data_IF_571693887182
#
_entry.id   IF_571693887182
#
_cell.length_a   1.000
_cell.length_b   1.000
_cell.length_c   1.000
_cell.angle_alpha   90.00
_cell.angle_beta   90.00
_cell.angle_gamma   90.00
#
_symmetry.space_group_name_H-M   'P 1'
#
loop_
_entity.id
_entity.type
_entity.pdbx_description
1 polymer ?
#
# COMPACT_ATOMS: atom_id res chain seq x y z
N UNK A 1 4.76 -1.95 -27.99
CA UNK A 1 4.38 -2.90 -27.21
C UNK A 1 5.90 -3.14 -26.85
N UNK A 2 6.55 -4.05 -27.29
CA UNK A 2 7.67 -4.76 -26.42
C UNK A 2 8.39 -3.69 -25.69
N UNK A 3 9.10 -2.79 -25.73
CA UNK A 3 9.56 -1.47 -25.20
C UNK A 3 8.53 -1.17 -24.09
N UNK A 4 7.38 -0.95 -23.91
CA UNK A 4 6.56 -0.31 -23.05
C UNK A 4 6.22 -1.72 -22.01
N UNK A 5 6.05 -2.58 -22.68
CA UNK A 5 5.65 -3.75 -21.68
C UNK A 5 7.23 -3.97 -20.59
N UNK A 6 8.25 -4.02 -20.69
CA UNK A 6 9.68 -3.97 -20.53
C UNK A 6 10.16 -2.87 -19.80
N UNK A 7 9.53 -1.86 -19.87
CA UNK A 7 9.36 -0.37 -19.32
C UNK A 7 9.00 -0.78 -18.08
N UNK A 8 7.60 -1.01 -17.61
CA UNK A 8 6.45 -1.24 -16.97
C UNK A 8 6.47 -2.71 -16.36
N UNK A 9 7.41 -3.07 -16.36
CA UNK A 9 8.00 -4.47 -15.72
C UNK A 9 8.94 -4.01 -15.09
N UNK A 10 10.13 -3.03 -15.45
CA UNK A 10 11.02 -2.80 -14.41
C UNK A 10 10.41 -1.56 -13.71
N UNK A 11 9.54 -0.62 -13.29
CA UNK A 11 8.99 0.20 -13.06
C UNK A 11 8.14 -0.94 -11.85
N UNK A 12 7.64 -1.90 -12.13
CA UNK A 12 7.29 -2.71 -11.22
C UNK A 12 8.16 -3.37 -10.20
N UNK A 13 9.21 -3.72 -10.63
CA UNK A 13 10.84 -4.10 -9.68
C UNK A 13 11.40 -3.46 -8.92
N UNK A 14 11.17 -1.55 -9.48
CA UNK A 14 11.73 -0.63 -9.30
C UNK A 14 10.52 -0.43 -7.52
N UNK A 15 9.89 -0.31 -8.03
CA UNK A 15 8.68 -0.38 -6.48
C UNK A 15 8.61 -1.55 -5.40
N UNK A 16 8.86 -2.52 -6.02
CA UNK A 16 8.89 -3.78 -4.93
C UNK A 16 10.58 -3.61 -4.55
N UNK A 17 11.39 -3.27 -5.18
CA UNK A 17 12.33 -3.44 -4.02
C UNK A 17 12.74 -2.18 -3.47
N UNK A 18 11.75 -0.92 -3.91
CA UNK A 18 12.05 0.18 -2.76
C UNK A 18 11.29 -0.45 -1.32
N UNK A 19 10.32 -1.37 -1.02
CA UNK A 19 9.87 -1.37 -0.20
C UNK A 19 10.67 -2.91 0.50
N UNK A 20 11.79 -3.50 -0.38
CA UNK A 20 12.77 -4.71 -0.09
C UNK A 20 14.06 -4.30 0.44
N UNK A 21 14.63 -3.53 -0.13
CA UNK A 21 16.25 -2.87 0.07
C UNK A 21 16.19 -1.36 0.19
N UNK A 22 15.47 -0.47 -0.50
CA UNK A 22 15.44 0.71 -0.82
C UNK A 22 14.88 1.37 0.46
N UNK A 23 14.91 1.48 2.17
CA UNK A 23 14.30 1.54 2.89
C UNK A 23 12.81 2.18 2.76
N UNK A 24 11.54 1.29 1.68
CA UNK A 24 10.65 1.61 1.97
C UNK A 24 9.96 3.38 1.55
N UNK A 25 10.89 4.14 0.79
CA UNK A 25 10.25 5.48 0.06
C UNK A 25 9.06 5.77 -0.04
N UNK A 26 8.39 4.43 0.05
CA UNK A 26 6.57 4.24 -0.61
C UNK A 26 6.60 4.54 -2.06
N UNK A 27 7.41 3.95 -2.97
CA UNK A 27 7.17 4.26 -4.54
C UNK A 27 6.00 3.15 -4.60
N UNK A 28 5.95 2.18 -3.77
CA UNK A 28 5.08 0.86 -3.98
C UNK A 28 3.72 1.36 -4.19
N UNK A 29 3.19 2.28 -3.53
CA UNK A 29 2.26 3.05 -3.04
C UNK A 29 1.18 3.69 -4.61
N UNK A 30 0.11 2.82 -4.82
CA UNK A 30 -1.09 3.02 -6.08
C UNK A 30 -0.48 4.81 -6.70
N UNK A 31 -0.98 5.55 -6.31
CA UNK A 31 -0.80 6.59 -6.28
C UNK A 31 0.16 7.46 -7.14
N UNK A 32 1.53 6.49 -6.42
CA UNK A 32 2.84 7.17 -7.27
C UNK A 32 2.68 6.02 -8.31
N UNK A 33 2.41 4.58 -8.41
CA UNK A 33 2.72 3.55 -9.44
C UNK A 33 2.45 4.07 -10.80
N UNK A 34 1.21 4.48 -10.56
CA UNK A 34 0.10 5.03 -11.48
C UNK A 34 0.33 6.39 -12.12
N UNK A 35 0.98 7.12 -11.40
CA UNK A 35 1.66 8.29 -11.97
C UNK A 35 2.90 8.32 -12.61
N UNK A 36 3.61 7.16 -12.43
CA UNK A 36 4.81 6.94 -12.90
C UNK A 36 4.32 6.17 -14.54
N UNK A 37 3.54 5.34 -14.68
CA UNK A 37 3.17 4.57 -15.66
C UNK A 37 2.60 5.47 -16.99
N UNK A 38 1.18 6.60 -16.00
CA UNK A 38 1.04 7.50 -17.02
C UNK A 38 1.96 8.92 -17.31
N UNK A 39 3.14 9.30 -16.52
CA UNK A 39 4.04 9.78 -17.16
C UNK A 39 4.56 9.09 -18.63
N UNK A 40 4.71 8.04 -17.85
CA UNK A 40 5.82 6.76 -19.20
C UNK A 40 4.91 6.82 -20.59
N UNK A 41 3.57 6.89 -20.25
CA UNK A 41 2.20 6.29 -21.10
C UNK A 41 2.22 7.98 -22.15
N UNK A 42 2.33 8.88 -21.30
CA UNK A 42 1.76 9.93 -21.63
C UNK A 42 0.46 10.63 -21.73
N UNK A 43 -0.06 9.76 -20.59
CA UNK A 43 -1.45 10.10 -20.21
C UNK A 43 -1.54 10.40 -18.18
N UNK A 44 -0.50 11.52 -17.76
CA UNK A 44 -0.28 11.99 -16.69
C UNK A 44 -2.05 12.29 -15.59
N UNK A 45 -2.85 12.24 -16.24
CA UNK A 45 -4.16 12.43 -15.64
C UNK A 45 -4.90 11.55 -15.48
N UNK A 46 -4.95 10.38 -16.35
CA UNK A 46 -5.74 9.41 -16.29
C UNK A 46 -4.49 8.27 -15.02
N UNK A 47 -3.07 8.62 -14.91
CA UNK A 47 -2.68 7.80 -14.25
C UNK A 47 -3.11 8.38 -12.83
N UNK A 48 -2.87 9.57 -12.50
CA UNK A 48 -2.84 10.45 -11.54
C UNK A 48 -4.67 10.05 -10.61
N UNK A 49 -5.68 9.84 -11.63
CA UNK A 49 -6.88 9.54 -10.99
C UNK A 49 -6.93 8.20 -10.30
N UNK A 50 -6.46 7.31 -11.55
CA UNK A 50 -6.92 5.84 -11.46
C UNK A 50 -5.71 5.51 -10.07
N UNK A 51 -4.69 6.06 -9.84
CA UNK A 51 -3.95 5.94 -8.48
C UNK A 51 -4.35 6.35 -7.04
N UNK A 52 -5.15 7.81 -7.26
CA UNK A 52 -5.68 8.34 -6.23
C UNK A 52 -6.96 7.76 -6.03
N UNK A 53 -7.97 6.48 -6.64
CA UNK A 53 -9.01 5.50 -6.66
C UNK A 53 -8.58 4.42 -6.06
N UNK A 54 -7.38 3.83 -6.51
CA UNK A 54 -6.79 2.40 -6.17
C UNK A 54 -6.26 2.88 -4.47
N UNK A 55 -5.35 4.04 -4.51
CA UNK A 55 -4.88 4.26 -3.21
C UNK A 55 -5.89 4.61 -2.22
N UNK A 56 -7.25 5.30 -2.50
CA UNK A 56 -8.58 4.79 -1.38
C UNK A 56 -8.93 3.55 -1.28
N UNK A 57 -8.99 2.53 -2.24
CA UNK A 57 -9.23 1.53 -1.75
C UNK A 57 -8.04 0.57 -0.85
N UNK A 58 -7.04 0.69 -1.32
CA UNK A 58 -5.88 0.15 -0.18
C UNK A 58 -5.70 0.75 0.77
N UNK A 59 -6.20 2.18 1.31
CA UNK A 59 -6.04 2.57 2.78
C UNK A 59 -5.71 1.60 4.15
N UNK A 60 -7.12 1.02 3.77
CA UNK A 60 -7.59 -0.02 4.94
C UNK A 60 -7.33 -1.16 5.15
N UNK A 61 -6.44 -1.42 3.68
CA UNK A 61 -5.51 -2.59 3.87
C UNK A 61 -4.00 -2.96 4.26
N UNK A 62 -3.72 -3.64 5.44
CA UNK A 62 -2.40 -3.14 6.41
C UNK A 62 -2.25 -4.90 6.13
N UNK A 63 -1.13 -4.72 6.50
CA UNK A 63 0.12 -6.10 6.75
C UNK A 63 -0.42 -6.32 8.27
N UNK A 64 -0.70 -7.38 8.72
CA UNK A 64 -1.22 -8.10 10.13
C UNK A 64 -0.61 -8.82 10.49
N UNK A 65 0.53 -9.08 10.72
CA UNK A 65 1.42 -10.17 11.18
C UNK A 65 1.76 -11.16 9.80
N UNK A 66 1.18 -12.44 9.92
CA UNK A 66 1.75 -13.43 8.97
C UNK A 66 0.42 -12.55 7.50
N UNK A 67 -0.48 -12.29 7.46
CA UNK A 67 -1.62 -12.35 6.58
C UNK A 67 -0.73 -11.80 5.54
N UNK A 68 -1.16 -12.12 4.24
CA UNK A 68 -0.47 -11.49 2.84
C UNK A 68 -2.16 -10.94 2.78
N UNK A 69 -1.96 -9.31 2.76
CA UNK A 69 -3.12 -8.74 1.89
C UNK A 69 -3.34 -8.58 0.39
N UNK A 70 -3.85 -8.44 -0.65
CA UNK A 70 -4.48 -7.98 -1.68
C UNK A 70 -3.25 -7.23 -1.93
N UNK A 71 -2.53 -7.49 -3.39
CA UNK A 71 -1.30 -6.75 -3.93
C UNK A 71 -2.01 -5.64 -4.58
N UNK A 72 -2.29 -4.30 -3.93
CA UNK A 72 -2.36 -3.29 -4.78
C UNK A 72 -1.54 -2.49 -5.83
N UNK A 73 -0.23 -2.80 -5.35
CA UNK A 73 0.78 -1.91 -6.05
C UNK A 73 1.09 -2.77 -7.55
N UNK A 74 0.93 -3.94 -7.73
CA UNK A 74 0.72 -4.92 -9.07
C UNK A 74 -0.51 -4.16 -9.89
N UNK A 75 -1.63 -4.26 -8.71
CA UNK A 75 -2.43 -4.09 -9.65
C UNK A 75 -3.07 -2.72 -10.47
N UNK A 76 -2.27 -1.86 -9.51
CA UNK A 76 -2.23 -0.19 -10.21
C UNK A 76 -1.21 -0.36 -11.38
N UNK A 77 -0.38 -0.85 -11.50
CA UNK A 77 0.61 -0.88 -12.68
C UNK A 77 -0.45 -1.33 -13.92
N UNK A 78 -0.86 -2.37 -13.55
CA UNK A 78 -1.60 -3.25 -14.94
C UNK A 78 -2.81 -2.73 -15.03
N UNK A 79 -3.49 -2.13 -14.13
CA UNK A 79 -4.62 -1.16 -14.51
C UNK A 79 -4.62 -0.12 -15.16
N UNK A 80 -3.60 0.60 -14.51
CA UNK A 80 -3.06 1.91 -15.20
C UNK A 80 -2.58 1.74 -16.43
N UNK A 81 -1.69 1.01 -16.96
CA UNK A 81 -1.27 0.22 -18.28
C UNK A 81 -2.60 -0.05 -19.35
N UNK A 82 -3.48 -0.86 -18.88
CA UNK A 82 -4.82 -1.18 -19.13
C UNK A 82 -5.61 -0.19 -19.76
N UNK A 83 -6.06 1.36 -18.98
CA UNK A 83 -6.67 1.86 -19.08
C UNK A 83 -6.19 2.65 -20.06
N UNK A 84 -5.30 3.17 -20.16
CA UNK A 84 -4.14 4.02 -21.18
C UNK A 84 -3.88 3.42 -22.23
N UNK A 85 -3.51 2.13 -22.57
CA UNK A 85 -3.08 1.57 -23.58
C UNK A 85 -4.68 1.06 -24.40
N UNK A 86 -5.66 0.71 -23.92
CA UNK A 86 -6.47 0.17 -24.54
C UNK A 86 -7.40 1.20 -24.29
N UNK A 87 -7.91 2.77 -24.00
CA UNK A 87 -8.70 3.51 -24.02
C UNK A 87 -9.58 3.25 -23.23
N UNK A 88 -9.91 2.44 -22.14
CA UNK A 88 -10.78 2.41 -21.47
C UNK A 88 -10.87 2.96 -20.35
N UNK A 89 -12.41 2.86 -19.87
CA UNK A 89 -12.37 4.01 -19.16
C UNK A 89 -12.80 3.32 -17.23
N UNK A 90 -11.91 4.41 -16.95
CA UNK A 90 -11.34 4.29 -15.32
C UNK A 90 -12.10 3.30 -14.22
N UNK A 91 -13.60 3.41 -14.57
CA UNK A 91 -13.95 2.13 -13.48
C UNK A 91 -14.06 1.10 -14.46
N UNK A 92 -13.85 0.40 -15.41
CA UNK A 92 -13.43 -0.85 -16.14
C UNK A 92 -12.44 -0.89 -15.67
N UNK A 93 -11.58 -0.25 -15.64
CA UNK A 93 -9.73 -0.51 -15.08
C UNK A 93 -10.03 -0.78 -13.84
N UNK A 94 -10.89 0.05 -13.05
CA UNK A 94 -10.74 0.43 -11.63
C UNK A 94 -11.49 -1.59 -11.28
N UNK A 95 -12.49 -2.41 -11.89
CA UNK A 95 -12.76 -3.22 -11.53
C UNK A 95 -11.94 -4.38 -11.65
N UNK A 96 -10.83 -4.60 -12.28
CA UNK A 96 -10.11 -5.36 -12.97
C UNK A 96 -8.92 -5.26 -11.13
N UNK A 97 -8.89 -4.57 -10.73
CA UNK A 97 -8.14 -3.85 -9.75
C UNK A 97 -8.33 -5.22 -8.58
N UNK A 98 -9.01 -5.53 -8.28
CA UNK A 98 -9.37 -6.55 -6.83
C UNK A 98 -8.67 -7.76 -7.66
N UNK A 99 -9.25 -8.42 -8.50
CA UNK A 99 -8.88 -9.50 -9.11
C UNK A 99 -7.14 -9.32 -9.47
N UNK A 100 -7.01 -8.67 -9.83
CA UNK A 100 -5.48 -8.67 -10.24
C UNK A 100 -4.31 -9.02 -8.99
N UNK A 101 -5.09 -8.12 -8.07
CA UNK A 101 -4.42 -8.14 -6.28
C UNK A 101 -4.44 -9.13 -5.76
N UNK A 102 -5.44 -9.73 -6.32
CA UNK A 102 -5.73 -11.28 -5.64
C UNK A 102 -4.93 -12.24 -6.09
N UNK A 103 -4.67 -12.62 -7.36
CA UNK A 103 -3.80 -12.77 -8.18
C UNK A 103 -2.18 -12.93 -7.86
N UNK A 104 -1.89 -11.30 -7.29
CA UNK A 104 -0.72 -10.59 -7.11
C UNK A 104 -0.09 -11.35 -5.29
N UNK A 105 -1.41 -11.35 -4.22
CA UNK A 105 -1.33 -11.89 -3.41
C UNK A 105 -0.81 -13.21 -3.19
N UNK A 106 -1.86 -14.07 -4.22
CA UNK A 106 -1.55 -15.53 -3.85
C UNK A 106 0.26 -15.78 -4.88
N UNK A 107 0.68 -15.28 -5.89
CA UNK A 107 2.34 -15.09 -6.35
C UNK A 107 3.12 -14.54 -4.65
N UNK A 108 2.84 -13.22 -4.26
CA UNK A 108 3.33 -13.49 -2.91
C UNK A 108 3.42 -14.11 -2.13
N UNK A 109 2.23 -14.87 -1.85
CA UNK A 109 2.59 -16.54 -0.85
C UNK A 109 3.62 -17.22 -1.52
N UNK A 110 3.33 -17.85 -2.99
CA UNK A 110 4.38 -18.77 -2.93
C UNK A 110 5.69 -18.51 -3.11
N UNK A 111 6.02 -16.91 -3.44
CA UNK A 111 7.22 -16.19 -3.14
C UNK A 111 7.57 -16.09 -2.01
N UNK A 112 7.13 -16.09 -0.58
CA UNK A 112 7.57 -16.71 0.72
C UNK A 112 7.85 -17.67 0.92
N UNK A 113 7.12 -18.81 0.43
CA UNK A 113 7.38 -20.20 0.23
C UNK A 113 8.61 -20.68 0.15
N UNK A 114 9.03 -19.84 -1.12
CA UNK A 114 10.44 -20.15 -2.32
C UNK A 114 11.37 -19.38 -1.10
N UNK A 115 11.17 -18.16 -1.01
CA UNK A 115 12.23 -18.07 0.07
C UNK A 115 12.71 -18.28 1.61
N UNK A 116 11.42 -18.73 2.26
CA UNK A 116 11.58 -19.59 3.30
C UNK A 116 12.57 -20.68 3.59
N UNK A 117 12.44 -21.80 2.31
CA UNK A 117 13.63 -22.71 1.86
C UNK A 117 14.74 -21.82 1.70
N UNK A 118 15.25 -20.64 0.97
CA UNK A 118 16.20 -20.27 0.83
C UNK A 118 17.09 -19.49 2.17
N UNK A 119 16.40 -18.98 2.73
CA UNK A 119 16.88 -19.07 4.29
C UNK A 119 16.96 -20.42 5.66
N UNK A 120 16.32 -21.40 5.25
CA UNK A 120 16.88 -22.80 5.66
C UNK A 120 18.28 -23.02 5.28
N UNK A 121 18.24 -22.69 3.74
CA UNK A 121 20.21 -22.91 3.03
C UNK A 121 21.36 -22.06 3.51
N UNK A 122 20.73 -20.63 4.13
CA UNK A 122 20.99 -19.82 4.24
C UNK A 122 21.56 -19.86 5.90
N UNK A 123 20.75 -20.76 6.66
CA UNK A 123 20.90 -20.92 7.74
C UNK A 123 22.43 -22.52 8.17
N UNK A 124 22.34 -23.21 7.07
CA UNK A 124 23.05 -23.84 7.17
C UNK A 124 24.20 -23.70 6.67
N UNK A 125 24.43 -22.37 5.61
CA UNK A 125 25.90 -22.30 5.22
C UNK A 125 26.33 -21.39 6.24
N UNK A 126 25.52 -20.57 7.83
CA UNK A 126 26.19 -19.82 8.11
C UNK A 126 26.44 -20.80 9.67
N UNK A 127 26.24 -22.10 9.97
CA UNK A 127 26.64 -23.14 10.37
C UNK A 127 28.05 -23.61 10.12
N UNK A 128 28.43 -23.92 8.24
CA UNK A 128 29.79 -23.91 7.92
C UNK A 128 30.44 -23.01 8.34
N UNK A 129 30.00 -21.81 8.60
CA UNK A 129 30.91 -20.53 8.02
C UNK A 129 31.42 -19.85 6.91
N UNK A 130 30.57 -20.54 6.28
CA UNK A 130 30.56 -20.18 4.93
C UNK A 130 29.01 -18.41 4.41
N UNK A 131 29.99 -17.70 4.99
CA UNK A 131 28.84 -16.17 5.29
C UNK A 131 28.09 -15.38 3.90
N UNK A 132 29.56 -15.81 3.03
CA UNK A 132 29.59 -14.92 1.54
C UNK A 132 28.16 -15.95 0.86
N UNK A 133 27.64 -17.48 1.17
CA UNK A 133 27.08 -17.82 0.22
C UNK A 133 25.62 -17.51 1.49
N UNK A 134 25.56 -17.21 2.63
CA UNK A 134 24.15 -16.67 3.48
C UNK A 134 23.80 -15.59 2.91
N UNK A 135 25.04 -14.71 2.25
CA UNK A 135 24.34 -13.29 2.20
C UNK A 135 24.29 -13.29 0.82
N UNK A 136 24.56 -14.15 -0.19
CA UNK A 136 24.11 -14.62 -1.50
C UNK A 136 22.52 -15.20 -1.68
N UNK A 137 22.23 -15.77 -0.50
CA UNK A 137 20.68 -16.20 -0.24
C UNK A 137 19.72 -14.97 -0.40
N UNK A 138 20.14 -14.48 0.81
CA UNK A 138 19.16 -12.99 1.13
C UNK A 138 19.41 -11.90 0.09
N UNK A 139 20.67 -11.35 0.16
CA UNK A 139 20.40 -10.02 -1.09
C UNK A 139 20.18 -9.90 -2.41
N UNK A 140 21.02 -11.40 -3.01
CA UNK A 140 20.94 -11.70 -4.70
C UNK A 140 19.81 -12.36 -5.19
N UNK A 141 19.70 -13.95 -4.32
CA UNK A 141 18.56 -14.56 -4.71
C UNK A 141 17.50 -14.37 -4.59
N UNK A 142 17.08 -13.23 -3.13
CA UNK A 142 16.10 -12.70 -2.98
C UNK A 142 15.73 -11.77 -3.46
N UNK A 143 16.78 -10.40 -3.81
CA UNK A 143 16.29 -9.43 -4.92
C UNK A 143 15.85 -9.93 -5.94
N UNK A 144 16.74 -10.88 -6.93
CA UNK A 144 16.41 -11.37 -8.18
C UNK A 144 15.10 -12.40 -8.48
N UNK A 145 14.85 -12.85 -7.12
CA UNK A 145 13.28 -13.63 -7.09
C UNK A 145 12.04 -13.00 -6.76
N UNK A 146 12.42 -11.59 -5.96
CA UNK A 146 11.24 -10.50 -6.04
C UNK A 146 11.11 -9.42 -7.43
N UNK A 147 12.22 -9.42 -7.76
CA UNK A 147 12.02 -8.94 -9.66
C UNK A 147 11.66 -9.79 -10.16
N UNK A 148 11.82 -11.03 -10.59
CA UNK A 148 11.10 -12.05 -11.59
C UNK A 148 9.58 -11.45 -10.89
N UNK A 149 9.15 -12.28 -9.86
CA UNK A 149 7.69 -11.86 -9.25
C UNK A 149 7.00 -10.94 -9.79
N UNK A 150 7.59 -9.62 -9.94
CA UNK A 150 6.98 -8.47 -10.63
C UNK A 150 7.01 -8.34 -12.37
N UNK A 151 8.17 -8.53 -12.48
CA UNK A 151 8.27 -8.43 -13.97
C UNK A 151 7.79 -9.17 -14.66
N UNK A 152 7.49 -10.52 -14.32
CA UNK A 152 6.99 -11.41 -15.30
C UNK A 152 5.80 -11.20 -15.29
N UNK A 153 4.47 -11.17 -14.53
CA UNK A 153 3.19 -10.83 -14.36
C UNK A 153 2.66 -9.45 -15.39
N UNK A 154 3.70 -8.61 -14.66
CA UNK A 154 3.37 -7.09 -15.59
C UNK A 154 3.81 -6.79 -17.00
N UNK A 155 4.76 -7.57 -17.07
CA UNK A 155 5.36 -7.08 -18.68
C UNK A 155 4.44 -8.78 -19.42
N UNK A 156 4.19 -9.88 -19.08
CA UNK A 156 3.06 -10.49 -19.92
C UNK A 156 1.96 -9.92 -19.75
N UNK A 157 1.44 -9.32 -18.79
CA UNK A 157 0.30 -8.67 -18.84
C UNK A 157 -0.29 -7.22 -19.97
N UNK A 158 0.88 -6.52 -19.96
CA UNK A 158 0.98 -6.17 -20.92
C UNK A 158 1.40 -6.02 -22.25
N UNK A 159 2.92 -7.05 -22.72
CA UNK A 159 2.56 -7.52 -24.13
C UNK A 159 1.70 -7.95 -24.75
N UNK A 160 1.20 -8.92 -23.70
CA UNK A 160 -0.07 -10.13 -24.54
C UNK A 160 -1.75 -10.06 -23.99
N UNK A 161 -2.01 -9.28 -22.90
CA UNK A 161 -2.89 -8.34 -22.28
C UNK A 161 -3.69 -7.71 -23.04
N UNK A 162 -3.09 -6.89 -23.68
CA UNK A 162 -3.68 -5.44 -24.59
C UNK A 162 -4.65 -5.90 -25.44
N UNK A 163 -4.68 -6.93 -26.17
CA UNK A 163 -5.68 -7.52 -27.80
C UNK A 163 -6.47 -8.58 -26.72
N UNK A 164 -6.36 -9.06 -25.75
CA UNK A 164 -7.19 -10.25 -24.82
C UNK A 164 -8.00 -9.42 -23.71
N UNK A 165 -7.52 -8.34 -23.02
CA UNK A 165 -8.22 -7.53 -22.83
C UNK A 165 -9.27 -6.74 -23.31
N UNK A 166 -8.66 -6.11 -24.30
CA UNK A 166 -9.98 -5.44 -25.53
C UNK A 166 -10.85 -6.57 -26.11
N UNK A 167 -10.78 -7.81 -26.07
CA UNK A 167 -11.60 -8.93 -26.59
C UNK A 167 -12.50 -8.98 -25.30
N UNK A 168 -12.17 -9.22 -24.59
CA UNK A 168 -12.75 -9.68 -23.04
C UNK A 168 -13.71 -8.64 -22.71
N UNK A 169 -13.27 -7.19 -22.59
CA UNK A 169 -13.73 -5.79 -22.65
C UNK A 169 -14.98 -5.67 -23.46
N UNK A 170 -14.85 -5.92 -24.80
CA UNK A 170 -15.81 -6.08 -25.50
C UNK A 170 -16.98 -7.13 -25.74
N UNK A 171 -16.45 -8.30 -24.95
CA UNK A 171 -17.36 -9.48 -24.49
C UNK A 171 -18.63 -9.03 -23.19
N UNK A 172 -18.23 -7.99 -22.38
CA UNK A 172 -18.78 -7.84 -21.44
C UNK A 172 -20.06 -6.78 -21.47
N UNK A 173 -20.89 -7.42 -21.10
CA UNK A 173 -22.41 -6.57 -21.15
C UNK A 173 -22.62 -5.75 -20.44
N UNK A 174 -23.27 -4.32 -20.89
CA UNK A 174 -23.69 -2.95 -20.38
C UNK A 174 -23.87 -3.28 -19.12
N UNK A 175 -24.82 -4.25 -18.95
CA UNK A 175 -25.19 -4.44 -17.19
C UNK A 175 -24.20 -4.66 -16.01
N UNK A 176 -23.20 -5.80 -16.99
CA UNK A 176 -22.13 -5.91 -15.81
C UNK A 176 -21.20 -4.81 -15.61
N UNK A 177 -20.89 -4.25 -16.83
CA UNK A 177 -19.76 -2.63 -16.71
C UNK A 177 -20.59 -1.89 -15.56
N UNK A 178 -21.69 -1.95 -15.47
CA UNK A 178 -22.82 -0.77 -14.73
C UNK A 178 -22.61 -1.29 -13.31
N UNK A 179 -22.68 -2.41 -12.82
CA UNK A 179 -22.46 -3.42 -11.56
C UNK A 179 -20.78 -3.45 -11.14
N UNK A 180 -19.94 -3.40 -12.18
CA UNK A 180 -18.86 -3.27 -11.36
C UNK A 180 -18.36 -1.63 -11.22
N UNK A 181 -18.84 -0.90 -12.25
CA UNK A 181 -19.11 0.42 -11.70
C UNK A 181 -19.37 0.89 -10.53
N UNK A 182 -20.64 0.61 -9.91
CA UNK A 182 -21.63 0.55 -8.67
C UNK A 182 -20.53 -0.17 -7.93
N UNK A 183 -19.95 -1.40 -8.11
CA UNK A 183 -18.99 -2.27 -7.05
C UNK A 183 -17.86 -1.08 -6.57
N UNK A 184 -17.12 -0.71 -7.57
CA UNK A 184 -16.05 0.18 -7.77
C UNK A 184 -16.05 1.17 -6.62
N UNK A 185 -17.48 2.00 -6.53
CA UNK A 185 -17.49 3.17 -5.57
C UNK A 185 -17.46 2.76 -4.48
N UNK A 186 -18.42 1.20 -3.78
CA UNK A 186 -18.76 0.43 -2.62
C UNK A 186 -17.09 0.12 -2.08
N UNK A 187 -15.69 -0.58 -2.78
CA UNK A 187 -14.72 -0.50 -2.39
C UNK A 187 -13.84 0.36 -2.17
N UNK A 188 -14.03 1.62 -2.68
CA UNK A 188 -13.49 2.45 -2.15
C UNK A 188 -14.30 2.71 -0.83
N UNK A 189 -15.38 2.97 -0.28
CA UNK A 189 -15.59 3.19 0.51
C UNK A 189 -15.56 2.41 1.76
N UNK A 190 -15.45 1.12 1.39
CA UNK A 190 -15.05 -0.13 2.44
C UNK A 190 -13.44 0.16 2.33
N UNK A 191 -12.48 0.55 1.53
CA UNK A 191 -11.05 1.01 1.74
C UNK A 191 -11.19 1.95 2.94
N UNK A 192 -12.00 3.06 3.03
CA UNK A 192 -11.99 4.25 4.10
C UNK A 192 -12.71 3.85 5.47
N UNK A 193 -13.66 2.42 5.60
CA UNK A 193 -14.19 2.03 6.37
C UNK A 193 -13.13 0.89 7.20
N UNK A 194 -12.54 0.29 6.55
CA UNK A 194 -11.43 -0.28 7.08
C UNK A 194 -10.53 0.14 8.19
N UNK A 195 -10.10 1.61 7.23
CA UNK A 195 -8.92 2.41 7.70
C UNK A 195 -9.57 3.19 8.86
N UNK A 196 -10.98 3.26 8.94
CA UNK A 196 -11.68 3.98 10.31
C UNK A 196 -11.60 2.92 10.87
N UNK A 197 -12.10 1.31 11.13
CA UNK A 197 -12.16 0.47 11.90
C UNK A 197 -10.83 0.28 12.62
N UNK A 198 -9.78 0.63 12.19
CA UNK A 198 -8.35 0.42 12.39
C UNK A 198 -7.97 1.26 13.53
N UNK A 199 -8.59 2.46 13.21
CA UNK A 199 -8.31 4.17 14.22
C UNK A 199 -9.72 4.17 15.04
N UNK A 200 -10.49 3.72 14.42
CA UNK A 200 -11.78 4.24 16.14
C UNK A 200 -11.46 3.59 17.39
N UNK A 201 -11.43 4.10 17.91
CA UNK A 201 -11.64 3.33 19.73
C UNK A 201 -12.33 4.45 20.26
N UNK A 202 -12.72 4.02 21.34
CA UNK A 202 -13.85 5.03 22.36
C UNK A 202 -13.93 6.47 22.40
N UNK A 203 -12.61 6.72 22.41
CA UNK A 203 -12.33 8.03 22.73
C UNK A 203 -11.82 9.03 21.77
N UNK A 204 -11.68 8.45 20.32
CA UNK A 204 -11.88 9.47 19.10
C UNK A 204 -13.64 9.23 18.49
N UNK A 205 -14.14 8.36 19.02
CA UNK A 205 -15.98 8.46 18.49
C UNK A 205 -16.36 9.56 18.10
N UNK A 206 -15.97 10.46 19.50
CA UNK A 206 -16.85 11.45 19.35
C UNK A 206 -15.82 12.76 17.89
N UNK A 207 -14.46 12.90 18.12
CA UNK A 207 -14.16 13.62 16.43
C UNK A 207 -14.46 12.82 15.19
N UNK A 208 -15.01 11.43 15.52
CA UNK A 208 -15.42 10.77 13.90
C UNK A 208 -16.89 11.70 14.09
N UNK A 209 -17.86 11.79 14.93
CA UNK A 209 -19.40 12.28 14.56
C UNK A 209 -18.93 13.48 14.58
N UNK A 210 -17.88 14.77 14.78
CA UNK A 210 -17.78 15.98 14.80
C UNK A 210 -17.48 16.12 13.54
N UNK A 211 -16.44 14.82 12.63
CA UNK A 211 -16.18 15.41 11.30
C UNK A 211 -17.48 15.19 10.58
N UNK A 212 -18.18 14.16 10.66
CA UNK A 212 -18.91 13.79 10.19
C UNK A 212 -20.35 14.82 9.91
N UNK A 213 -20.73 15.18 11.21
CA UNK A 213 -21.66 16.58 11.27
C UNK A 213 -21.25 17.44 10.39
N UNK A 214 -19.39 18.02 10.18
CA UNK A 214 -19.26 19.40 9.87
C UNK A 214 -19.72 18.86 7.84
N UNK A 215 -19.53 17.81 7.29
CA UNK A 215 -19.32 17.01 6.05
C UNK A 215 -21.13 17.29 5.78
N UNK A 216 -22.18 16.39 6.95
CA UNK A 216 -23.21 16.03 6.61
C UNK A 216 -24.47 17.34 6.34
N UNK A 217 -24.22 18.24 7.36
CA UNK A 217 -24.64 19.53 8.14
C UNK A 217 -24.25 21.03 7.62
N UNK A 218 -23.10 21.11 7.46
CA UNK A 218 -22.21 22.14 6.98
C UNK A 218 -21.87 22.21 5.86
N UNK A 219 -22.16 20.98 5.03
CA UNK A 219 -21.61 20.54 3.46
C UNK A 219 -20.17 21.53 3.24
N UNK A 220 -19.22 20.79 4.41
CA UNK A 220 -17.94 21.20 4.11
C UNK A 220 -17.09 20.40 3.37
N UNK A 221 -16.24 20.79 2.62
CA UNK A 221 -15.40 19.51 1.22
C UNK A 221 -14.13 18.99 2.50
N UNK A 222 -13.78 18.19 2.28
CA UNK A 222 -13.02 17.22 2.93
C UNK A 222 -11.68 18.12 3.19
N UNK A 223 -10.78 18.33 2.28
CA UNK A 223 -9.87 19.39 2.66
C UNK A 223 -10.11 19.90 3.76
N UNK A 224 -11.20 20.99 3.91
CA UNK A 224 -12.00 22.46 4.73
C UNK A 224 -11.83 21.45 5.71
N UNK A 225 -12.22 20.42 5.99
CA UNK A 225 -12.69 19.32 7.28
C UNK A 225 -11.17 18.98 7.97
N UNK A 226 -10.22 18.42 7.01
CA UNK A 226 -9.04 17.94 7.17
C UNK A 226 -8.07 19.15 8.07
N UNK A 227 -7.98 20.28 7.29
CA UNK A 227 -7.02 21.41 7.71
C UNK A 227 -7.92 21.38 9.22
N UNK A 228 -9.00 21.50 9.33
CA UNK A 228 -9.87 21.55 10.56
C UNK A 228 -9.34 20.65 11.75
N UNK A 229 -9.16 19.82 11.49
CA UNK A 229 -9.09 18.34 12.34
C UNK A 229 -7.05 18.65 12.58
N UNK A 230 -6.67 18.70 11.55
CA UNK A 230 -4.87 19.12 11.80
C UNK A 230 -4.64 20.45 12.99
N UNK A 231 -5.73 21.61 13.22
CA UNK A 231 -5.50 23.01 13.60
C UNK A 231 -6.00 22.79 14.93
N UNK A 232 -7.11 21.42 14.96
CA UNK A 232 -7.65 21.03 16.63
C UNK A 232 -6.61 20.26 17.21
N UNK A 233 -6.36 19.16 16.29
CA UNK A 233 -5.31 18.13 17.20
C UNK A 233 -4.25 19.02 18.07
N UNK A 234 -3.33 20.10 16.88
CA UNK A 234 -2.09 20.86 16.91
C UNK A 234 -2.85 21.75 18.50
N UNK A 235 -3.96 22.38 18.44
CA UNK A 235 -4.42 23.01 19.78
C UNK A 235 -4.27 22.27 20.93
N UNK A 236 -4.92 20.66 21.15
CA UNK A 236 -5.41 19.84 22.01
C UNK A 236 -4.07 18.95 22.47
N UNK A 237 -3.38 18.78 21.69
CA UNK A 237 -1.51 18.70 21.80
C UNK A 237 -1.13 19.38 22.66
N UNK A 238 -0.91 21.27 22.33
CA UNK A 238 -0.28 21.84 22.96
C UNK A 238 -1.14 21.99 24.38
N UNK A 239 -2.29 22.16 24.46
CA UNK A 239 -3.25 21.81 25.73
C UNK A 239 -2.71 20.83 26.78
N UNK A 240 -2.51 19.89 26.54
CA UNK A 240 -2.42 18.40 27.15
C UNK A 240 -0.82 18.54 27.39
N UNK A 241 0.19 18.38 26.09
CA UNK A 241 1.58 18.85 26.62
C UNK A 241 2.39 20.02 26.34
N UNK A 242 1.19 21.22 26.48
CA UNK A 242 2.25 22.42 26.43
C UNK A 242 3.02 22.74 27.49
N UNK A 243 4.05 23.84 27.26
CA UNK A 243 4.40 23.92 28.52
C UNK A 243 4.27 24.51 29.91
N UNK A 244 3.54 23.56 30.33
CA UNK A 244 3.42 23.29 31.88
C UNK A 244 3.05 22.17 32.79
N UNK A 245 3.50 21.07 32.10
CA UNK A 245 3.33 19.70 32.58
C UNK A 245 4.89 19.53 32.93
N UNK A 246 5.00 19.13 34.48
CA UNK A 246 6.16 19.03 35.16
C UNK A 246 7.19 18.26 34.30
N UNK A 247 8.11 18.36 33.17
CA UNK A 247 9.01 17.29 33.08
C UNK A 247 9.80 17.58 33.96
N UNK A 248 9.85 17.97 34.92
CA UNK A 248 10.03 17.84 36.74
C UNK A 248 10.58 16.97 37.55
N UNK A 249 9.27 15.85 36.96
CA UNK A 249 9.77 15.00 38.14
C UNK A 249 10.00 13.27 37.70
N UNK A 250 9.92 13.28 36.05
CA UNK A 250 10.64 11.48 35.74
C UNK A 250 12.09 12.08 36.03
N UNK A 251 12.52 13.15 35.69
CA UNK A 251 14.24 13.72 35.71
C UNK A 251 14.96 13.52 37.12
N UNK A 252 13.63 14.01 37.81
CA UNK A 252 14.28 14.12 39.22
C UNK A 252 14.05 12.81 40.08
N UNK A 253 13.51 11.63 39.74
CA UNK A 253 13.00 10.75 40.07
C UNK A 253 14.38 9.52 39.91
N UNK A 254 14.94 9.57 38.33
CA UNK A 254 16.14 9.41 38.13
C UNK A 254 17.17 9.50 38.77
N UNK A 255 17.56 10.64 38.83
CA UNK A 255 18.77 11.00 39.96
C UNK A 255 18.57 11.17 41.19
N UNK A 256 17.24 10.53 41.72
CA UNK A 256 17.39 10.04 43.32
C UNK A 256 16.92 8.91 43.54
N UNK A 257 17.60 8.08 43.06
CA UNK A 257 17.10 6.41 42.84
C UNK A 257 18.73 6.19 42.08
N UNK A 258 19.83 5.42 42.91
CA UNK A 258 20.87 4.99 41.96
C UNK A 258 20.98 3.52 42.30
N UNK A 259 19.50 2.98 42.13
CA UNK A 259 19.07 1.34 41.64
C UNK A 259 17.99 1.35 41.11
N UNK A 260 17.91 2.38 40.42
CA UNK A 260 16.71 2.47 39.37
C UNK A 260 16.79 1.97 37.83
N UNK A 261 16.10 0.93 37.90
CA UNK A 261 16.34 -0.16 36.62
C UNK A 261 15.09 0.47 35.68
N UNK A 262 15.22 1.20 34.32
CA UNK A 262 14.51 1.51 33.62
C UNK A 262 13.91 0.26 32.97
N UNK A 263 14.18 -1.16 32.62
CA UNK A 263 13.63 -2.29 32.17
C UNK A 263 12.88 -2.94 33.00
N UNK A 264 13.02 -2.37 34.34
CA UNK A 264 11.72 -3.11 35.20
C UNK A 264 10.54 -2.81 35.42
N UNK A 265 10.50 -1.73 34.81
CA UNK A 265 8.82 -0.75 34.89
C UNK A 265 8.47 -1.40 33.56
N UNK A 266 8.27 -1.85 32.46
CA UNK A 266 7.69 -2.40 31.05
C UNK A 266 6.72 -3.49 31.09
N UNK A 267 6.24 -4.26 32.76
CA UNK A 267 5.93 -5.63 32.94
C UNK A 267 4.08 -5.32 33.30
N UNK A 268 3.89 -3.81 33.47
CA UNK A 268 2.37 -3.12 33.89
C UNK A 268 1.70 -2.77 32.83
N UNK A 269 2.20 -2.81 30.94
CA UNK A 269 1.05 -2.41 30.23
C UNK A 269 0.67 -3.37 29.14
#
# INVERSE_FOLDING_TARGET
MFVTALLLGLVGVFCILDSRILGRMNFERPLITCTIVGALLGDLQTGLTLGASIELMSLGIVNIGAAAPPDMNMAAIICAAFAILTDASAETALALAIPIAVLGQMLGVLMRTILSNLTHVADHAIAEGKFRKAWSMHIVWGTVLYSLMYFIPIFLSVYFGTDLVQKIVAFIPAWLTDGLNLGSKFLTAYGIALLLSTMLNRDLTVYFLLGFFFVGYLGLDVTAVAIFAAILAVILTSLKYGKGAPAAATAGAAAANPDYDPLEDDDDL
#
